data_IF_641270522953
#
_entry.id   IF_641270522953
#
_cell.length_a   1.000
_cell.length_b   1.000
_cell.length_c   1.000
_cell.angle_alpha   90.00
_cell.angle_beta   90.00
_cell.angle_gamma   90.00
#
_symmetry.space_group_name_H-M   'P 1'
#
loop_
_entity.id
_entity.type
_entity.pdbx_description
1 polymer ?
#
# COMPACT_ATOMS: atom_id res chain seq x y z
N UNK A 1 -31.84 3.91 -2.63
CA UNK A 1 -30.65 3.11 -3.80
C UNK A 1 -29.64 2.71 -2.69
N UNK A 2 -29.13 1.64 -2.22
CA UNK A 2 -28.88 1.12 -1.12
C UNK A 2 -27.24 0.96 -1.72
N UNK A 3 -26.67 1.93 -0.57
CA UNK A 3 -25.25 1.79 -1.16
C UNK A 3 -24.16 0.53 -0.42
N UNK A 4 -24.05 -0.29 -1.05
CA UNK A 4 -23.72 -1.70 -0.88
C UNK A 4 -22.32 -1.19 0.24
N UNK A 5 -22.45 -1.53 1.26
CA UNK A 5 -21.40 -1.03 2.19
C UNK A 5 -21.16 -3.01 2.16
N UNK A 6 -19.76 -2.66 1.46
CA UNK A 6 -18.99 -3.98 1.62
C UNK A 6 -17.82 -3.62 2.55
N UNK A 7 -17.83 -4.92 3.57
CA UNK A 7 -17.19 -5.03 4.43
C UNK A 7 -15.47 -5.66 3.98
N UNK A 8 -14.87 -4.24 4.08
CA UNK A 8 -13.44 -4.90 4.37
C UNK A 8 -12.60 -4.68 5.23
N UNK A 9 -11.53 -5.66 4.95
CA UNK A 9 -10.45 -5.59 6.23
C UNK A 9 -9.04 -4.66 5.99
N UNK A 10 -8.99 -3.72 6.73
CA UNK A 10 -7.83 -3.23 6.70
C UNK A 10 -6.66 -3.76 7.33
N UNK A 11 -5.51 -4.13 6.06
CA UNK A 11 -4.91 -4.75 6.15
C UNK A 11 -2.84 -4.60 6.14
N UNK A 12 -3.04 -2.89 5.38
CA UNK A 12 -1.83 -1.96 5.73
C UNK A 12 -2.47 -0.69 5.28
N UNK A 13 -1.10 -0.05 5.59
CA UNK A 13 -1.08 1.32 5.94
C UNK A 13 0.22 2.15 4.72
N UNK A 14 0.04 2.47 3.50
CA UNK A 14 0.67 3.38 2.76
C UNK A 14 1.22 4.87 3.93
N UNK A 15 2.50 4.27 4.21
CA UNK A 15 3.52 5.48 5.32
C UNK A 15 3.88 6.73 4.30
N UNK A 16 5.23 6.88 4.14
CA UNK A 16 6.27 7.92 3.77
C UNK A 16 6.77 7.47 2.27
N UNK A 17 7.11 8.18 1.38
CA UNK A 17 8.00 7.88 0.45
C UNK A 17 9.29 7.79 0.82
N UNK A 18 9.93 6.28 -0.47
CA UNK A 18 11.19 6.20 0.50
C UNK A 18 12.17 6.44 -1.10
N UNK A 19 13.33 7.62 -0.63
CA UNK A 19 14.15 7.44 -2.20
C UNK A 19 13.51 8.45 -2.91
N UNK A 20 13.86 8.43 -4.11
CA UNK A 20 13.76 9.00 -5.56
C UNK A 20 12.87 8.11 -6.53
N UNK A 21 13.00 6.76 -6.21
CA UNK A 21 12.73 5.99 -7.43
C UNK A 21 10.96 5.18 -7.10
N UNK A 22 9.79 6.01 -6.12
CA UNK A 22 8.80 5.80 -5.76
C UNK A 22 8.26 4.37 -5.28
N UNK A 23 9.34 4.34 -4.43
CA UNK A 23 8.94 2.99 -2.95
C UNK A 23 8.45 4.20 -2.07
N UNK A 24 7.39 3.06 -1.57
CA UNK A 24 7.01 3.81 -0.12
C UNK A 24 7.09 2.83 1.10
N UNK A 25 7.51 3.33 2.03
CA UNK A 25 7.08 2.61 3.21
C UNK A 25 5.77 2.38 3.77
N UNK A 26 5.40 1.03 3.76
CA UNK A 26 3.98 0.20 4.45
C UNK A 26 4.14 -0.31 5.79
N UNK A 27 3.20 -0.08 6.43
CA UNK A 27 2.89 -0.97 7.45
C UNK A 27 2.02 -1.90 7.06
N UNK A 28 2.18 -3.29 7.67
CA UNK A 28 1.56 -4.36 6.84
C UNK A 28 1.13 -5.56 8.53
N UNK A 29 -0.47 -5.24 8.60
CA UNK A 29 -1.33 -6.11 9.94
C UNK A 29 -1.46 -7.65 9.49
N UNK A 30 -0.84 -8.13 8.27
CA UNK A 30 -0.96 -9.63 8.06
C UNK A 30 -0.03 -10.54 9.22
N UNK A 31 -0.32 -11.46 9.12
CA UNK A 31 0.36 -12.28 9.83
C UNK A 31 1.88 -12.56 9.86
N UNK A 32 1.88 -12.71 7.98
CA UNK A 32 2.74 -12.85 7.31
C UNK A 32 2.81 -11.52 6.28
N UNK A 33 3.88 -10.46 5.96
CA UNK A 33 3.60 -9.29 5.36
C UNK A 33 3.88 -9.22 4.07
N UNK A 34 4.02 -10.39 3.62
CA UNK A 34 4.72 -11.14 2.03
C UNK A 34 3.09 -11.27 1.41
N UNK A 35 1.91 -12.08 2.39
CA UNK A 35 0.97 -12.12 1.88
C UNK A 35 -0.05 -11.08 1.40
N UNK A 36 0.31 -9.99 1.14
CA UNK A 36 -0.58 -8.64 0.79
C UNK A 36 -0.19 -8.74 -0.72
N UNK A 37 0.97 -9.96 -1.46
CA UNK A 37 1.39 -9.82 -2.93
C UNK A 37 -0.35 -10.89 -3.37
N UNK A 38 -0.67 -11.42 -2.15
CA UNK A 38 -2.05 -12.38 -3.38
C UNK A 38 -2.64 -12.12 -3.15
N UNK A 39 -3.11 -10.98 -2.36
CA UNK A 39 -4.58 -9.84 -2.35
C UNK A 39 -4.35 -9.23 -3.59
N UNK A 40 -3.20 -8.83 -4.39
CA UNK A 40 -3.27 -7.71 -5.52
C UNK A 40 -4.27 -7.98 -6.41
N UNK A 41 -5.36 -6.79 -6.99
CA UNK A 41 -5.27 -5.34 -6.50
C UNK A 41 -5.60 -5.33 -4.83
N UNK A 42 -5.16 -4.57 -4.10
CA UNK A 42 -5.86 -4.23 -2.80
C UNK A 42 -6.07 -2.82 -3.20
N UNK A 43 -7.95 -2.52 -2.20
CA UNK A 43 -7.95 -1.56 -2.29
C UNK A 43 -8.10 -0.45 -1.44
N UNK A 44 -7.73 0.66 -1.57
CA UNK A 44 -7.59 2.43 -0.74
C UNK A 44 -8.59 2.11 -0.06
N UNK A 45 -8.69 3.21 0.47
CA UNK A 45 -9.67 3.80 1.36
C UNK A 45 -10.38 5.61 0.09
N UNK A 46 -9.39 5.71 -0.45
CA UNK A 46 -9.64 6.03 -1.68
C UNK A 46 -10.34 5.86 -3.09
N UNK A 47 -10.78 4.91 -3.27
CA UNK A 47 -11.78 4.12 -3.78
C UNK A 47 -10.79 3.55 -4.94
N UNK A 48 -9.56 3.89 -4.90
CA UNK A 48 -8.77 3.06 -6.13
C UNK A 48 -8.32 2.13 -5.69
N UNK A 49 -7.63 1.36 -6.45
CA UNK A 49 -6.88 -0.15 -6.58
C UNK A 49 -5.21 0.25 -6.67
N UNK A 50 -4.47 -0.57 -6.06
CA UNK A 50 -3.31 -0.97 -5.72
C UNK A 50 -2.60 -1.73 -5.77
N UNK A 51 -1.63 -1.85 -7.08
CA UNK A 51 -0.76 -3.21 -7.11
C UNK A 51 0.48 -3.12 -6.12
N UNK A 52 0.85 -3.52 -5.42
CA UNK A 52 2.09 -3.47 -4.52
C UNK A 52 2.88 -4.49 -4.19
N UNK A 53 4.28 -4.79 -4.47
CA UNK A 53 5.13 -5.57 -4.55
C UNK A 53 5.96 -5.04 -3.19
N UNK A 54 6.26 -6.03 -2.33
CA UNK A 54 7.68 -5.56 -1.02
C UNK A 54 8.67 -5.83 -1.50
N UNK A 55 9.65 -5.02 -1.16
CA UNK A 55 11.02 -5.16 -1.65
C UNK A 55 12.04 -5.41 -0.58
N UNK A 56 11.80 -4.57 0.43
CA UNK A 56 12.97 -4.86 1.97
C UNK A 56 11.95 -5.04 2.91
N UNK A 57 12.20 -5.50 4.01
CA UNK A 57 12.20 -5.07 5.32
C UNK A 57 12.74 -4.04 5.77
N UNK A 58 11.84 -2.90 6.79
CA UNK A 58 12.78 -1.84 7.53
C UNK A 58 12.50 -2.32 9.05
N UNK A 59 13.15 -1.56 9.67
CA UNK A 59 12.53 -1.58 10.90
C UNK A 59 10.67 -0.87 11.23
N UNK A 60 10.50 -2.18 11.54
CA UNK A 60 8.69 -2.38 12.17
C UNK A 60 7.81 -2.21 10.53
N UNK A 61 8.72 -2.12 9.22
CA UNK A 61 7.81 -1.49 8.48
C UNK A 61 8.42 -2.16 7.16
N UNK A 62 7.74 -2.05 5.80
CA UNK A 62 8.87 -2.60 4.40
C UNK A 62 8.77 -1.89 3.85
N UNK A 63 9.33 -1.81 2.80
CA UNK A 63 9.52 -0.94 1.42
C UNK A 63 9.01 -1.33 0.23
N UNK A 64 8.33 -0.93 -0.48
CA UNK A 64 7.26 -1.35 -1.13
C UNK A 64 7.29 -0.62 -3.07
N UNK A 65 6.91 -1.40 -3.66
CA UNK A 65 6.66 -0.56 -5.02
C UNK A 65 5.35 -1.24 -5.11
N UNK A 66 4.52 0.18 -5.89
CA UNK A 66 3.21 0.48 -6.25
C UNK A 66 3.45 0.67 -7.58
N UNK A 67 2.70 -0.29 -8.67
CA UNK A 67 2.44 0.12 -9.85
C UNK A 67 2.34 0.97 -10.40
N UNK A 68 3.16 1.75 -11.43
CA UNK A 68 2.71 3.17 -12.04
C UNK A 68 3.66 4.34 -11.14
N UNK A 69 3.94 3.80 -10.08
CA UNK A 69 4.69 5.46 -9.33
C UNK A 69 5.98 4.46 -9.23
N UNK A 70 7.36 5.78 -10.04
CA UNK A 70 8.15 6.12 -10.34
C UNK A 70 9.18 7.10 -9.94
N UNK A 71 8.12 8.16 -8.95
CA UNK A 71 9.16 9.16 -8.68
C UNK A 71 8.76 8.85 -7.16
N UNK A 72 9.29 10.11 -6.31
CA UNK A 72 9.27 10.68 -5.02
C UNK A 72 7.64 10.98 -5.29
N UNK A 73 7.55 12.37 -5.91
CA UNK A 73 6.29 12.89 -5.80
C UNK A 73 5.25 12.39 -6.29
N UNK A 74 5.16 11.40 -7.00
CA UNK A 74 4.31 10.71 -6.95
C UNK A 74 3.91 9.71 -5.42
N UNK A 75 4.55 9.05 -5.05
CA UNK A 75 4.55 8.08 -4.23
C UNK A 75 4.26 9.06 -2.81
N UNK A 76 4.59 10.31 -2.50
CA UNK A 76 4.01 10.92 -1.52
C UNK A 76 3.00 11.59 -1.73
N UNK A 77 2.16 11.36 -2.41
CA UNK A 77 0.61 11.64 -3.10
C UNK A 77 0.02 9.95 -2.69
N UNK A 78 0.61 9.01 -2.24
CA UNK A 78 0.02 7.90 -1.27
C UNK A 78 0.32 8.03 -0.31
N UNK A 79 1.02 8.85 0.31
CA UNK A 79 1.21 8.63 2.04
C UNK A 79 -0.66 8.95 2.37
N UNK A 80 -0.78 7.97 3.22
CA UNK A 80 -2.21 7.71 4.37
C UNK A 80 -3.44 7.16 3.56
N UNK A 81 -2.91 6.26 2.56
CA UNK A 81 -3.92 5.35 1.66
C UNK A 81 -3.91 4.47 2.71
N UNK A 82 -5.26 3.73 3.24
CA UNK A 82 -5.31 2.91 3.54
C UNK A 82 -5.49 1.51 2.92
N UNK A 83 -5.41 0.67 2.55
CA UNK A 83 -5.77 -0.96 2.28
C UNK A 83 -5.98 -2.08 3.16
#
# INVERSE_FOLDING_TARGET
MKMNTQKKLHIADIRTAHGIRGLVKMAIYLEDAKDIENYNPVQGNDGKSYHVVLKNPIKGEWLAEVNGISDRNQAELLRGIEL
#
